data_IF_270971396037
#
_entry.id   IF_270971396037
#
_cell.length_a   1.000
_cell.length_b   1.000
_cell.length_c   1.000
_cell.angle_alpha   90.00
_cell.angle_beta   90.00
_cell.angle_gamma   90.00
#
_symmetry.space_group_name_H-M   'P 1'
#
loop_
_entity.id
_entity.type
_entity.pdbx_description
1 polymer ?
#
# COMPACT_ATOMS: atom_id res chain seq x y z
N UNK A 1 10.42 -29.11 6.52
CA UNK A 1 11.74 -29.09 7.81
C UNK A 1 10.71 -29.43 8.67
N UNK A 2 10.55 -30.88 8.63
CA UNK A 2 9.77 -32.26 9.25
C UNK A 2 9.77 -31.85 10.88
N UNK A 3 11.07 -31.66 11.58
CA UNK A 3 11.72 -31.66 12.91
C UNK A 3 11.26 -29.88 13.52
N UNK A 4 10.67 -29.45 12.90
CA UNK A 4 10.72 -28.10 13.61
C UNK A 4 9.21 -26.84 13.32
N UNK A 5 8.61 -26.23 14.56
CA UNK A 5 7.40 -25.46 13.83
C UNK A 5 7.74 -24.31 13.70
N UNK A 6 7.65 -23.53 13.07
CA UNK A 6 7.68 -21.43 12.67
C UNK A 6 7.42 -20.86 13.86
N UNK A 7 8.25 -20.63 14.54
CA UNK A 7 8.09 -19.65 15.51
C UNK A 7 7.88 -18.22 15.28
N UNK A 8 8.36 -17.11 15.83
CA UNK A 8 8.60 -15.52 16.14
C UNK A 8 9.42 -15.52 15.00
N UNK A 9 8.59 -14.12 14.57
CA UNK A 9 9.55 -13.06 12.79
C UNK A 9 9.89 -12.11 14.13
N UNK A 10 11.49 -12.38 13.73
CA UNK A 10 11.88 -10.38 14.06
C UNK A 10 11.96 -9.73 13.16
N UNK A 11 11.84 -8.87 13.43
CA UNK A 11 12.19 -7.72 11.78
C UNK A 11 12.64 -6.43 12.41
N UNK A 12 13.84 -6.28 12.30
CA UNK A 12 14.80 -5.31 12.46
C UNK A 12 14.01 -3.87 12.13
N UNK A 13 13.92 -2.99 13.56
CA UNK A 13 13.62 -1.91 13.61
C UNK A 13 13.68 -1.14 12.34
N UNK A 14 12.46 0.21 11.73
CA UNK A 14 12.73 0.68 11.02
C UNK A 14 13.40 2.49 11.38
N UNK A 15 14.49 2.51 11.04
CA UNK A 15 14.65 4.23 11.60
C UNK A 15 14.80 5.14 9.96
N UNK A 16 14.25 6.10 10.35
CA UNK A 16 14.34 7.05 9.18
C UNK A 16 15.54 7.24 8.32
N UNK A 17 16.55 7.48 9.55
CA UNK A 17 18.18 8.12 9.50
C UNK A 17 18.94 6.85 8.78
N UNK A 18 18.52 6.01 8.63
CA UNK A 18 18.65 4.61 7.86
C UNK A 18 18.31 4.63 6.32
N UNK A 19 17.58 5.59 5.96
CA UNK A 19 16.79 5.35 4.67
C UNK A 19 17.66 5.69 3.53
N UNK A 20 17.65 4.61 2.54
CA UNK A 20 18.90 4.93 1.43
C UNK A 20 18.25 5.90 0.76
N UNK A 21 17.31 6.88 1.03
CA UNK A 21 17.36 7.78 0.23
C UNK A 21 18.26 9.39 0.09
N UNK A 22 19.39 9.42 -0.78
CA UNK A 22 20.21 10.57 -0.85
C UNK A 22 19.08 12.09 -0.61
N UNK A 23 19.96 12.53 0.19
CA UNK A 23 18.80 14.39 0.42
C UNK A 23 17.28 13.76 1.01
N UNK A 24 16.96 13.35 1.77
CA UNK A 24 15.81 13.15 1.99
C UNK A 24 15.21 14.27 2.59
N UNK A 25 14.01 14.91 2.66
CA UNK A 25 13.30 16.02 3.19
C UNK A 25 13.20 15.93 5.14
N UNK A 26 13.44 17.14 5.21
CA UNK A 26 13.67 17.00 6.75
C UNK A 26 12.33 16.81 7.08
N UNK A 27 11.23 17.80 6.42
CA UNK A 27 10.01 17.82 6.63
C UNK A 27 8.91 16.78 6.11
N UNK A 28 9.54 15.45 6.06
CA UNK A 28 8.88 14.14 5.53
C UNK A 28 7.62 13.27 6.36
N UNK A 29 6.28 13.63 6.21
CA UNK A 29 5.75 12.31 6.24
C UNK A 29 5.85 10.90 5.94
N UNK A 30 6.53 10.12 7.43
CA UNK A 30 7.00 8.54 7.27
C UNK A 30 5.74 7.89 7.34
N UNK A 31 5.25 6.76 5.96
CA UNK A 31 4.47 6.16 6.55
C UNK A 31 4.84 4.63 6.58
N UNK A 32 4.69 4.17 7.37
CA UNK A 32 5.42 2.56 7.17
C UNK A 32 4.01 1.46 6.76
N UNK A 33 3.76 1.23 5.94
CA UNK A 33 2.72 0.16 5.17
C UNK A 33 2.65 -1.20 5.42
N UNK A 34 2.19 -1.81 6.66
CA UNK A 34 1.91 -3.05 6.98
C UNK A 34 1.08 -4.10 6.51
N UNK A 35 1.20 -5.57 6.81
CA UNK A 35 0.27 -6.00 6.23
C UNK A 35 -1.25 -5.54 7.23
N UNK A 36 -1.31 -5.44 8.09
CA UNK A 36 -2.85 -5.35 8.62
C UNK A 36 -3.35 -3.25 8.55
N UNK A 37 -2.07 -2.75 8.16
CA UNK A 37 -3.09 -1.66 7.45
C UNK A 37 -3.67 -0.75 6.53
N UNK A 38 -4.65 -0.14 6.46
CA UNK A 38 -5.95 -0.15 5.79
C UNK A 38 -5.74 1.51 5.19
N UNK A 39 -6.01 1.39 3.37
CA UNK A 39 -5.60 1.95 3.03
C UNK A 39 -6.40 3.40 2.91
N UNK A 40 -7.29 3.16 3.27
CA UNK A 40 -8.33 4.31 3.70
C UNK A 40 -8.31 5.53 4.71
N UNK A 41 -7.65 4.40 5.96
CA UNK A 41 -6.84 5.36 7.20
C UNK A 41 -5.28 6.19 6.37
N UNK A 42 -4.43 5.24 6.05
CA UNK A 42 -3.34 5.79 5.46
C UNK A 42 -3.22 6.96 4.52
N UNK A 43 -4.68 6.98 3.77
CA UNK A 43 -4.80 8.19 2.80
C UNK A 43 -5.23 9.59 2.99
N UNK A 44 -5.87 9.64 3.92
CA UNK A 44 -6.63 9.99 5.35
C UNK A 44 -5.64 11.28 5.91
N UNK A 45 -4.33 10.73 6.00
CA UNK A 45 -3.19 11.29 6.88
C UNK A 45 -2.24 11.63 5.45
N UNK A 46 -2.39 10.74 4.91
CA UNK A 46 -1.26 11.26 4.05
C UNK A 46 -1.75 12.41 2.54
N UNK A 47 -3.28 12.45 1.95
CA UNK A 47 -3.64 13.34 1.30
C UNK A 47 -3.70 14.64 2.25
N UNK A 48 -3.89 14.93 3.75
CA UNK A 48 -3.68 15.64 4.19
C UNK A 48 -2.52 16.89 4.68
N UNK A 49 -1.57 15.93 5.00
CA UNK A 49 -0.10 16.16 4.37
C UNK A 49 0.67 17.11 3.66
N UNK A 50 0.37 16.18 2.69
CA UNK A 50 0.54 16.46 0.91
C UNK A 50 0.02 17.94 0.25
N UNK A 51 -1.25 18.00 1.34
CA UNK A 51 -1.65 19.43 0.45
C UNK A 51 -1.62 20.57 1.13
N UNK A 52 -1.27 22.07 0.15
CA UNK A 52 -0.97 22.78 0.38
C UNK A 52 0.42 22.92 0.71
N UNK A 53 1.06 22.04 0.25
CA UNK A 53 2.89 21.96 -0.14
C UNK A 53 3.57 22.05 1.19
N UNK A 54 2.39 21.51 2.34
CA UNK A 54 2.69 21.34 3.58
C UNK A 54 4.03 20.28 3.97
N UNK A 55 3.91 19.07 3.39
CA UNK A 55 5.24 18.19 3.95
C UNK A 55 4.63 16.96 2.74
N UNK A 56 6.08 16.71 2.05
CA UNK A 56 6.22 15.72 1.55
C UNK A 56 5.94 14.03 2.19
N UNK A 57 6.02 13.19 1.45
CA UNK A 57 5.65 11.77 2.09
C UNK A 57 6.20 10.59 1.76
N UNK A 58 6.63 10.17 2.74
CA UNK A 58 7.25 8.77 2.32
C UNK A 58 7.16 7.05 2.36
N UNK A 59 6.13 6.82 1.75
CA UNK A 59 6.08 5.37 2.16
C UNK A 59 6.97 4.28 2.50
N UNK A 60 6.58 3.52 2.93
CA UNK A 60 7.98 2.27 3.20
C UNK A 60 7.02 1.27 3.61
N UNK A 61 7.52 0.00 2.88
CA UNK A 61 7.00 -1.18 2.92
C UNK A 61 7.83 -2.29 2.58
N UNK A 62 7.19 -3.34 3.22
CA UNK A 62 7.98 -4.68 2.87
C UNK A 62 6.98 -6.10 2.70
N UNK A 63 7.58 -6.69 1.62
CA UNK A 63 6.71 -8.27 1.41
C UNK A 63 5.38 -7.78 0.65
N UNK A 64 4.00 -8.64 1.38
CA UNK A 64 3.05 -8.49 0.93
C UNK A 64 2.46 -6.66 1.43
N UNK A 65 3.23 -6.04 1.79
CA UNK A 65 2.28 -4.58 1.82
C UNK A 65 2.78 -3.65 0.75
N UNK A 66 4.00 -3.95 0.06
CA UNK A 66 4.70 -3.31 -1.30
C UNK A 66 3.30 -2.66 -2.25
N UNK A 67 2.19 -3.99 -2.48
CA UNK A 67 0.95 -3.16 -3.28
C UNK A 67 0.36 -2.24 -2.60
N UNK A 68 0.19 -2.49 -1.45
CA UNK A 68 -0.72 -0.88 -1.13
C UNK A 68 0.34 0.19 -0.58
N UNK A 69 1.25 0.28 -0.36
CA UNK A 69 1.87 1.24 -0.45
C UNK A 69 2.34 1.86 -2.31
N UNK A 70 2.40 1.21 -3.06
CA UNK A 70 2.25 1.58 -4.54
C UNK A 70 0.92 1.98 -4.59
N UNK A 71 -0.56 1.12 -4.07
CA UNK A 71 -1.96 1.89 -4.35
C UNK A 71 -1.71 3.10 -3.84
N UNK A 72 -1.21 3.46 -2.28
CA UNK A 72 -1.37 4.80 -2.12
C UNK A 72 -0.92 5.60 -2.33
N UNK A 73 0.33 5.75 -2.79
CA UNK A 73 1.11 6.95 -3.51
C UNK A 73 0.73 7.06 -5.01
N UNK A 74 0.15 5.97 -6.06
CA UNK A 74 -0.59 6.36 -6.82
C UNK A 74 -1.94 7.38 -6.84
N UNK A 75 -2.77 6.79 -5.67
CA UNK A 75 -4.06 8.17 -5.07
C UNK A 75 -3.03 9.16 -4.89
N UNK A 76 -2.73 9.60 -4.30
CA UNK A 76 -1.68 10.91 -4.03
C UNK A 76 -1.54 11.26 -5.03
N UNK A 77 -0.58 10.81 -6.16
CA UNK A 77 -0.35 11.76 -7.36
C UNK A 77 -1.68 11.80 -8.21
N UNK A 78 -2.64 11.23 -8.07
CA UNK A 78 -3.91 11.59 -8.98
C UNK A 78 -4.43 12.63 -8.63
N UNK A 79 -4.18 12.73 -7.40
CA UNK A 79 -5.58 14.18 -6.66
C UNK A 79 -4.54 15.09 -6.82
N UNK A 80 -2.76 15.19 -6.73
CA UNK A 80 -2.36 16.44 -7.10
C UNK A 80 -1.36 16.16 -8.78
N UNK A 81 -0.88 17.74 -8.81
CA UNK A 81 0.17 17.94 -9.80
C UNK A 81 0.86 18.17 -9.34
N UNK A 82 2.15 18.23 -10.52
CA UNK A 82 3.77 18.15 -10.12
C UNK A 82 4.19 17.86 -8.98
N UNK A 83 3.71 16.59 -8.81
CA UNK A 83 4.66 15.34 -7.88
C UNK A 83 5.56 14.85 -8.35
N UNK A 84 6.75 15.19 -7.65
CA UNK A 84 8.12 14.85 -7.86
C UNK A 84 8.08 13.63 -7.15
N UNK A 85 8.38 12.55 -7.78
CA UNK A 85 8.78 10.75 -7.19
C UNK A 85 9.90 10.09 -7.03
N UNK A 86 10.43 9.83 -5.75
CA UNK A 86 11.70 8.61 -5.95
C UNK A 86 11.50 7.62 -5.32
N UNK A 87 12.06 6.65 -5.84
CA UNK A 87 11.81 5.45 -5.34
C UNK A 87 12.88 4.59 -5.07
N UNK A 88 13.26 4.17 -4.38
CA UNK A 88 14.16 2.98 -3.69
C UNK A 88 13.60 1.72 -3.54
N UNK A 89 13.83 0.66 -4.17
CA UNK A 89 13.58 -0.77 -3.84
C UNK A 89 15.17 -1.42 -3.18
N UNK A 90 14.68 -1.86 -1.82
CA UNK A 90 16.01 -2.96 -0.96
C UNK A 90 15.50 -4.07 -0.34
N UNK A 91 16.59 -4.59 -0.03
CA UNK A 91 15.58 -5.93 1.00
C UNK A 91 15.91 -5.47 2.46
N UNK A 92 15.27 -6.41 3.98
CA UNK A 92 15.54 -5.57 4.65
C UNK A 92 15.36 -7.21 5.65
N UNK A 93 16.37 -7.40 6.52
CA UNK A 93 16.18 -8.85 6.75
C UNK A 93 15.38 -8.93 8.43
N UNK A 94 14.48 -10.32 7.90
CA UNK A 94 13.88 -10.64 8.66
C UNK A 94 14.68 -11.79 9.64
N UNK A 95 14.52 -12.31 10.82
CA UNK A 95 14.64 -13.30 11.70
C UNK A 95 13.49 -14.12 11.93
N UNK A 96 13.83 -15.22 11.25
CA UNK A 96 12.73 -16.56 11.72
C UNK A 96 12.90 -17.67 13.16
N UNK A 97 12.50 -17.60 13.61
CA UNK A 97 12.91 -18.55 14.83
C UNK A 97 12.47 -19.52 14.64
N UNK A 98 12.66 -20.79 15.17
CA UNK A 98 12.00 -22.19 14.70
C UNK A 98 12.71 -23.05 15.54
N UNK A 99 10.95 -23.45 16.47
CA UNK A 99 11.40 -24.72 17.62
C UNK A 99 11.40 -25.96 17.50
N UNK A 100 12.06 -26.42 17.77
CA UNK A 100 12.42 -28.23 17.58
C UNK A 100 11.46 -28.80 18.20
N UNK A 101 10.70 -29.80 17.38
CA UNK A 101 9.64 -31.17 17.70
C UNK A 101 9.86 -31.81 18.90
N UNK A 102 11.62 -32.22 18.34
CA UNK A 102 12.14 -33.70 19.16
C UNK A 102 13.03 -32.95 20.20
N UNK A 103 13.00 -33.65 21.44
CA UNK A 103 13.79 -32.98 22.84
C UNK A 103 15.73 -33.32 21.50
N UNK A 104 16.55 -32.61 22.25
CA UNK A 104 17.89 -32.66 21.87
C UNK A 104 18.15 -31.92 20.50
N UNK A 105 17.31 -31.57 20.00
CA UNK A 105 17.86 -30.52 19.10
C UNK A 105 17.53 -29.16 19.43
N UNK A 106 18.64 -28.02 19.06
CA UNK A 106 18.25 -26.59 19.59
C UNK A 106 17.46 -25.83 18.38
N UNK A 107 16.99 -24.87 18.90
CA UNK A 107 16.38 -23.79 18.45
C UNK A 107 17.27 -23.34 17.32
N UNK A 108 16.56 -22.90 16.08
CA UNK A 108 16.99 -22.68 14.69
C UNK A 108 16.62 -20.97 14.33
N UNK A 109 17.91 -20.17 13.78
CA UNK A 109 17.24 -19.13 13.41
C UNK A 109 17.45 -18.80 11.87
N UNK A 110 16.56 -18.77 10.83
CA UNK A 110 16.82 -18.58 9.61
C UNK A 110 16.32 -16.72 9.31
N UNK A 111 17.89 -16.27 8.59
CA UNK A 111 18.09 -15.07 8.03
C UNK A 111 17.08 -14.77 6.92
N UNK A 112 15.78 -14.36 6.56
CA UNK A 112 15.24 -14.35 5.25
C UNK A 112 15.18 -12.85 4.99
N UNK A 113 15.82 -12.37 3.76
CA UNK A 113 15.86 -11.48 2.93
C UNK A 113 14.20 -10.96 2.22
N UNK A 114 13.79 -9.92 2.42
CA UNK A 114 12.49 -9.35 2.03
C UNK A 114 12.62 -8.27 1.69
N UNK A 115 11.63 -8.18 0.39
CA UNK A 115 11.44 -7.11 -0.44
C UNK A 115 11.41 -6.19 -0.02
N UNK A 116 11.89 -4.79 0.25
CA UNK A 116 10.84 -3.30 0.42
C UNK A 116 11.23 -2.19 -0.39
N UNK A 117 10.55 -1.01 -0.38
CA UNK A 117 10.30 -0.52 -0.80
C UNK A 117 10.05 0.88 -0.52
N UNK A 118 10.94 1.73 -0.62
CA UNK A 118 10.80 3.21 -0.11
C UNK A 118 10.35 4.09 -1.39
N UNK A 119 8.85 5.36 -1.36
CA UNK A 119 8.39 5.47 -2.59
C UNK A 119 8.06 7.45 -2.08
N UNK A 120 9.03 8.04 -1.93
CA UNK A 120 9.20 9.40 -1.69
C UNK A 120 8.33 10.26 -2.65
N UNK A 121 7.44 10.98 -1.81
CA UNK A 121 6.49 11.85 -3.16
C UNK A 121 6.68 13.56 -2.29
N UNK A 122 7.20 13.89 -3.28
CA UNK A 122 8.12 15.45 -3.20
C UNK A 122 6.98 16.41 -4.26
N UNK A 123 7.22 17.92 -3.38
CA UNK A 123 6.71 19.13 -3.98
C UNK A 123 7.92 19.98 -4.48
N UNK A 124 9.34 19.49 -4.27
CA UNK A 124 10.55 19.56 -5.07
C UNK A 124 10.95 18.78 -5.51
N UNK A 125 11.95 19.16 -6.87
CA UNK A 125 12.89 17.87 -7.50
C UNK A 125 14.04 17.49 -6.61
N UNK A 126 13.96 16.31 -6.49
CA UNK A 126 14.55 15.47 -5.58
C UNK A 126 15.35 13.98 -6.32
N UNK A 127 16.56 14.29 -6.33
CA UNK A 127 17.54 13.32 -7.16
C UNK A 127 17.33 13.12 -8.72
N UNK A 128 17.07 14.02 -9.32
CA UNK A 128 16.95 13.97 -10.60
C UNK A 128 17.73 13.07 -12.06
N UNK A 129 18.81 12.74 -11.33
CA UNK A 129 19.50 12.12 -12.46
C UNK A 129 19.88 10.83 -11.46
N UNK A 130 19.51 10.52 -10.44
CA UNK A 130 19.79 9.36 -10.36
C UNK A 130 18.48 8.18 -10.72
N UNK A 131 18.67 6.56 -10.63
CA UNK A 131 17.81 5.58 -10.70
C UNK A 131 16.31 5.75 -9.72
N UNK A 132 15.83 5.54 -10.11
CA UNK A 132 14.40 5.68 -9.24
C UNK A 132 13.24 7.38 -9.49
N UNK A 133 14.19 7.85 -10.08
CA UNK A 133 13.28 9.32 -10.15
C UNK A 133 12.15 9.56 -11.26
N UNK A 134 11.29 9.87 -10.94
CA UNK A 134 9.86 10.10 -12.08
C UNK A 134 9.67 11.11 -11.71
N UNK A 135 8.82 12.59 -12.63
CA UNK A 135 8.24 13.19 -12.38
C UNK A 135 6.87 13.05 -13.11
N UNK A 136 5.91 13.73 -12.31
CA UNK A 136 4.80 13.28 -13.21
C UNK A 136 4.21 14.47 -14.13
N UNK A 137 4.80 13.67 -15.75
CA UNK A 137 4.31 15.13 -16.18
C UNK A 137 2.98 14.90 -17.02
N UNK A 138 2.22 16.44 -16.79
CA UNK A 138 0.87 16.38 -17.57
C UNK A 138 0.83 15.43 -18.80
N UNK A 139 -0.60 14.23 -18.26
CA UNK A 139 -0.86 13.83 -19.27
C UNK A 139 -2.48 14.10 -19.20
N UNK A 140 -2.55 14.85 -20.85
CA UNK A 140 -3.90 15.28 -20.47
C UNK A 140 -5.28 14.89 -19.74
N UNK A 141 -6.63 15.09 -19.55
CA UNK A 141 -7.66 14.88 -19.00
C UNK A 141 -7.31 13.06 -18.63
N UNK A 142 -7.20 12.55 -17.30
CA UNK A 142 -7.10 11.10 -17.44
C UNK A 142 -9.06 10.63 -17.17
N UNK A 143 -9.60 10.05 -18.04
CA UNK A 143 -10.49 9.19 -18.24
C UNK A 143 -11.06 8.50 -17.12
N UNK A 144 -11.79 9.12 -16.06
CA UNK A 144 -12.04 8.22 -14.75
C UNK A 144 -12.24 6.91 -14.75
N UNK A 145 -11.50 6.35 -14.31
CA UNK A 145 -11.08 4.60 -14.18
C UNK A 145 -12.40 4.22 -14.08
N UNK A 146 -12.73 3.46 -14.92
CA UNK A 146 -14.16 2.64 -14.60
C UNK A 146 -13.58 1.31 -13.99
N UNK A 147 -13.77 1.29 -12.84
CA UNK A 147 -13.51 -0.08 -12.26
C UNK A 147 -14.17 -1.00 -13.38
N UNK A 148 -13.13 -2.20 -13.40
CA UNK A 148 -13.59 -3.29 -14.16
C UNK A 148 -14.55 -4.38 -13.06
N UNK A 149 -15.71 -3.92 -12.98
CA UNK A 149 -16.74 -4.91 -12.41
C UNK A 149 -16.96 -5.08 -13.20
N UNK A 150 -16.36 -6.33 -13.08
CA UNK A 150 -17.50 -8.13 -14.02
C UNK A 150 -18.43 -7.87 -13.48
N UNK A 151 -19.49 -7.76 -14.13
CA UNK A 151 -21.07 -7.84 -13.90
C UNK A 151 -21.31 -8.80 -13.30
N UNK A 152 -22.20 -8.67 -12.20
CA UNK A 152 -22.45 -9.98 -11.09
C UNK A 152 -23.43 -11.10 -12.04
N UNK A 153 -22.31 -11.73 -12.25
CA UNK A 153 -23.34 -13.35 -12.81
C UNK A 153 -23.95 -13.51 -11.81
N UNK A 154 -25.28 -13.82 -12.40
CA UNK A 154 -26.19 -14.48 -11.39
C UNK A 154 -25.87 -16.11 -11.34
N UNK A 155 -25.79 -16.64 -10.17
CA UNK A 155 -25.38 -18.00 -10.28
C UNK A 155 -26.70 -18.86 -11.06
N UNK A 156 -26.25 -19.98 -11.53
CA UNK A 156 -27.20 -20.73 -12.35
C UNK A 156 -28.33 -21.26 -11.14
N UNK A 157 -28.33 -21.26 -9.91
CA UNK A 157 -29.04 -21.80 -9.21
C UNK A 157 -30.33 -20.68 -8.50
N UNK A 158 -29.95 -18.98 -9.18
CA UNK A 158 -30.49 -17.71 -8.57
C UNK A 158 -32.30 -18.18 -8.27
N UNK A 159 -32.59 -18.84 -9.26
CA UNK A 159 -34.35 -19.47 -8.82
C UNK A 159 -34.67 -19.93 -7.68
N UNK A 160 -33.52 -21.18 -7.32
CA UNK A 160 -33.94 -22.31 -6.92
C UNK A 160 -33.58 -21.93 -4.96
N UNK A 161 -32.25 -20.69 -5.38
CA UNK A 161 -31.96 -19.99 -4.10
C UNK A 161 -33.12 -19.07 -3.69
N UNK A 162 -33.88 -18.26 -4.55
CA UNK A 162 -34.59 -17.64 -4.13
C UNK A 162 -35.85 -18.48 -3.43
N UNK A 163 -36.52 -19.79 -3.78
CA UNK A 163 -36.94 -20.36 -2.98
C UNK A 163 -36.89 -21.05 -1.69
N UNK A 164 -35.61 -21.19 -1.41
CA UNK A 164 -35.06 -21.13 -0.21
C UNK A 164 -34.60 -19.60 0.73
N UNK A 165 -35.18 -18.87 0.33
CA UNK A 165 -35.31 -17.86 1.02
C UNK A 165 -34.02 -17.06 1.52
N UNK A 166 -32.65 -17.32 0.52
CA UNK A 166 -31.57 -17.02 0.35
C UNK A 166 -31.46 -15.89 -0.23
N UNK A 167 -31.53 -14.54 0.34
CA UNK A 167 -31.56 -12.89 -0.36
C UNK A 167 -29.78 -12.91 -0.14
N UNK A 168 -29.18 -12.44 -1.40
CA UNK A 168 -28.02 -11.44 -1.55
C UNK A 168 -28.32 -10.15 -1.56
N UNK A 169 -27.99 -9.57 -0.37
CA UNK A 169 -28.36 -7.84 -0.29
C UNK A 169 -27.92 -7.21 -1.49
N UNK A 170 -28.55 -6.54 -2.12
CA UNK A 170 -28.52 -5.67 -3.27
C UNK A 170 -28.15 -4.27 -2.42
N UNK A 171 -26.89 -3.86 -2.96
CA UNK A 171 -26.25 -2.76 -2.15
C UNK A 171 -27.55 -1.67 -2.51
N UNK A 172 -27.50 -0.71 -1.64
CA UNK A 172 -28.58 0.51 -1.74
C UNK A 172 -28.41 1.15 -2.60
N UNK A 173 -29.18 1.22 -3.77
CA UNK A 173 -28.94 2.32 -5.05
C UNK A 173 -28.80 3.90 -3.96
N UNK A 174 -27.97 5.06 -4.22
CA UNK A 174 -27.93 5.92 -4.00
C UNK A 174 -28.64 6.51 -4.89
N UNK A 175 -29.71 7.46 -4.28
CA UNK A 175 -31.10 8.04 -5.27
C UNK A 175 -29.85 9.66 -5.75
N UNK A 176 -29.22 9.77 -7.22
CA UNK A 176 -28.47 11.01 -7.14
C UNK A 176 -30.13 11.54 -7.92
N UNK A 177 -30.14 13.02 -7.54
CA UNK A 177 -31.23 14.07 -8.34
C UNK A 177 -32.43 14.40 -9.10
N UNK A 178 -33.57 15.04 -8.67
CA UNK A 178 -34.46 15.67 -9.35
C UNK A 178 -34.06 17.10 -8.84
N UNK A 179 -33.43 18.05 -9.88
CA UNK A 179 -33.67 19.28 -10.19
C UNK A 179 -34.94 19.99 -10.79
N UNK A 180 -35.31 21.36 -10.68
CA UNK A 180 -36.36 21.89 -10.14
C UNK A 180 -37.60 21.63 -11.09
N UNK A 181 -38.92 22.04 -9.89
CA UNK A 181 -39.89 22.37 -10.95
C UNK A 181 -40.33 24.07 -9.57
N UNK A 182 -40.98 25.09 -10.45
CA UNK A 182 -41.68 26.23 -9.86
C UNK A 182 -41.67 26.48 -8.32
#
# INVERSE_FOLDING_TARGET
MDNYTKGDNVEEPLEIEKIPIPNLPKNVLWMQVRGGSKIRNLLDVALKAYENESRDVLWTASGPAVGKAVTCAEIVKRKFKGVHQFNHICYRRCEEYWEPKISGLDRLVVNRDVPMIHILLSHEAINEGAPGYQFEQQQGADKPFKPRGKPYRKPANFKQMENFGLRFDKRKKAKDSVGPKD
#
